data_IF_630620118727
#
_entry.id   IF_630620118727
#
_cell.length_a   1.000
_cell.length_b   1.000
_cell.length_c   1.000
_cell.angle_alpha   90.00
_cell.angle_beta   90.00
_cell.angle_gamma   90.00
#
_symmetry.space_group_name_H-M   'P 1'
#
loop_
_entity.id
_entity.type
_entity.pdbx_description
1 polymer ?
#
# COMPACT_ATOMS: atom_id res chain seq x y z
N UNK A 1 -6.51 10.61 0.68
CA UNK A 1 -5.89 9.53 0.17
C UNK A 1 -6.36 9.15 -1.40
N UNK A 2 -4.93 9.53 -1.97
CA UNK A 2 -5.22 8.87 -3.34
C UNK A 2 -5.71 7.54 -3.18
N UNK A 3 -5.03 6.32 -3.16
CA UNK A 3 -5.16 5.09 -2.39
C UNK A 3 -6.11 4.42 -2.72
N UNK A 4 -7.10 5.16 -1.89
CA UNK A 4 -8.42 4.53 -0.87
C UNK A 4 -9.48 3.38 -1.67
N UNK A 5 -9.43 3.39 -2.92
CA UNK A 5 -9.75 2.55 -4.02
C UNK A 5 -8.76 1.28 -4.76
N UNK A 6 -7.99 1.09 -4.36
CA UNK A 6 -7.26 -0.10 -4.48
C UNK A 6 -7.46 -1.58 -4.76
N UNK A 7 -8.23 -1.58 -3.14
CA UNK A 7 -8.95 -2.39 -2.89
C UNK A 7 -10.32 -2.87 -3.70
N UNK A 8 -11.01 -1.86 -4.02
CA UNK A 8 -12.31 -1.80 -4.43
C UNK A 8 -11.75 -2.11 -5.79
N UNK A 9 -10.64 -1.67 -7.10
CA UNK A 9 -10.57 -1.86 -8.35
C UNK A 9 -10.41 -3.48 -8.53
N UNK A 10 -9.80 -4.17 -7.59
CA UNK A 10 -9.35 -6.22 -7.31
C UNK A 10 -10.94 -6.60 -7.21
N UNK A 11 -12.29 -5.53 -6.50
CA UNK A 11 -13.26 -6.68 -6.97
C UNK A 11 -13.92 -6.18 -7.91
N UNK A 12 -13.95 -5.07 -8.41
CA UNK A 12 -14.41 -5.31 -9.39
C UNK A 12 -14.05 -5.92 -11.00
N UNK A 13 -13.00 -6.77 -10.75
CA UNK A 13 -12.45 -7.31 -11.93
C UNK A 13 -12.50 -9.14 -11.07
N UNK A 14 -12.69 -9.18 -10.10
CA UNK A 14 -12.83 -10.53 -9.51
C UNK A 14 -11.50 -11.36 -9.33
N UNK A 15 -10.50 -10.36 -8.38
CA UNK A 15 -8.99 -10.30 -7.97
C UNK A 15 -8.90 -9.99 -6.79
N UNK A 16 -9.94 -9.91 -6.08
CA UNK A 16 -9.59 -9.36 -4.49
C UNK A 16 -9.69 -10.59 -3.44
N UNK A 17 -9.64 -11.66 -4.13
CA UNK A 17 -8.76 -13.28 -3.65
C UNK A 17 -7.30 -13.66 -4.22
N UNK A 18 -6.88 -12.93 -5.04
CA UNK A 18 -5.89 -13.19 -5.86
C UNK A 18 -4.32 -12.53 -4.73
N UNK A 19 -3.56 -14.26 -4.26
CA UNK A 19 -2.34 -13.31 -3.49
C UNK A 19 -1.28 -11.94 -4.48
N UNK A 20 -1.30 -12.71 -5.68
CA UNK A 20 -0.08 -11.55 -6.65
C UNK A 20 -1.03 -10.19 -6.73
N UNK A 21 -2.34 -9.95 -6.32
CA UNK A 21 -3.00 -8.66 -6.28
C UNK A 21 -2.53 -8.21 -5.23
N UNK A 22 -3.17 -8.97 -4.11
CA UNK A 22 -3.26 -8.45 -2.64
C UNK A 22 -1.92 -7.73 -2.32
N UNK A 23 -1.15 -8.37 -2.72
CA UNK A 23 0.43 -7.73 -2.36
C UNK A 23 0.33 -6.36 -2.55
N UNK A 24 0.09 -5.87 -3.50
CA UNK A 24 0.06 -4.52 -3.89
C UNK A 24 -1.22 -3.76 -3.66
N UNK A 25 -2.10 -4.48 -3.24
CA UNK A 25 -3.34 -3.39 -2.88
C UNK A 25 -4.05 -3.58 -1.51
N UNK A 26 -3.06 -3.94 -0.48
CA UNK A 26 -3.87 -3.86 0.83
C UNK A 26 -2.36 -4.01 1.94
N UNK A 27 -2.67 -3.33 2.98
CA UNK A 27 -1.64 -3.37 3.74
C UNK A 27 -1.03 -4.72 4.43
N UNK A 28 0.00 -4.97 4.27
CA UNK A 28 1.02 -6.54 5.09
C UNK A 28 0.69 -7.10 4.47
N UNK A 29 0.24 -7.70 3.42
CA UNK A 29 -0.23 -8.91 2.59
C UNK A 29 0.79 -9.87 3.14
N UNK A 30 0.09 -11.10 3.60
CA UNK A 30 1.28 -12.01 4.44
C UNK A 30 2.03 -11.75 5.62
N UNK A 31 2.26 -10.59 5.96
CA UNK A 31 2.97 -10.31 7.53
C UNK A 31 2.27 -10.22 8.56
N UNK A 32 2.74 -10.61 9.84
CA UNK A 32 2.27 -10.84 10.92
C UNK A 32 1.38 -9.64 10.97
N UNK A 33 0.30 -9.48 11.63
CA UNK A 33 -0.37 -8.67 11.78
C UNK A 33 -0.83 -7.29 10.29
N UNK A 34 -1.02 -7.66 9.45
CA UNK A 34 -1.49 -7.70 8.19
C UNK A 34 -2.67 -8.34 7.78
N UNK A 35 -3.03 -7.56 6.31
CA UNK A 35 -3.92 -7.74 5.92
C UNK A 35 -4.31 -9.57 5.65
N UNK A 36 -5.74 -9.76 6.19
CA UNK A 36 -6.11 -11.28 5.96
C UNK A 36 -6.93 -11.56 4.99
N UNK A 37 -8.35 -10.51 5.23
CA UNK A 37 -9.64 -10.76 4.23
C UNK A 37 -10.37 -9.29 4.50
N UNK A 38 -11.59 -9.53 4.03
CA UNK A 38 -12.24 -7.78 4.06
C UNK A 38 -12.87 -8.07 5.13
N UNK A 39 -13.49 -9.27 5.54
CA UNK A 39 -14.06 -9.93 7.00
C UNK A 39 -13.09 -9.78 7.78
N UNK A 40 -12.18 -9.95 8.01
CA UNK A 40 -11.40 -10.02 9.19
C UNK A 40 -10.50 -8.58 9.42
N UNK A 41 -10.15 -7.97 8.68
CA UNK A 41 -9.36 -6.96 8.62
C UNK A 41 -9.50 -5.85 7.72
N UNK A 42 -10.81 -5.49 7.65
CA UNK A 42 -11.54 -4.35 6.37
C UNK A 42 -10.48 -3.05 6.79
N UNK A 43 -9.66 -2.66 7.63
CA UNK A 43 -9.10 -1.42 7.72
C UNK A 43 -7.94 -1.69 7.11
N UNK A 44 -7.51 -2.56 6.96
CA UNK A 44 -6.01 -2.44 5.99
C UNK A 44 -6.42 -2.95 4.66
N UNK A 45 -7.41 -2.98 4.11
CA UNK A 45 -8.05 -2.48 2.70
C UNK A 45 -7.12 -1.49 1.77
N UNK A 46 -6.95 -1.81 0.89
CA UNK A 46 -6.40 -0.61 -0.15
C UNK A 46 -5.09 -0.04 0.28
N UNK A 47 -4.14 0.91 -0.46
CA UNK A 47 -2.88 1.17 0.04
C UNK A 47 -2.55 2.68 1.06
N UNK A 48 -1.90 2.05 2.20
CA UNK A 48 -1.95 3.52 3.13
C UNK A 48 -0.52 3.81 3.49
N UNK A 49 -0.34 4.67 4.35
CA UNK A 49 0.95 4.99 4.42
C UNK A 49 1.76 4.06 4.79
N UNK A 50 1.57 2.82 5.83
CA UNK A 50 2.13 1.83 6.24
C UNK A 50 2.87 0.86 5.25
N UNK A 51 2.18 1.11 4.06
CA UNK A 51 2.28 -0.25 2.69
C UNK A 51 3.72 0.84 2.32
N UNK A 52 4.22 2.14 2.14
CA UNK A 52 5.47 2.75 1.96
C UNK A 52 6.75 2.71 3.07
N UNK A 53 6.04 3.13 4.20
CA UNK A 53 6.84 3.56 5.17
C UNK A 53 6.65 2.31 6.18
N UNK A 54 5.98 1.00 6.49
CA UNK A 54 6.02 0.20 7.50
C UNK A 54 5.48 0.82 8.67
N UNK A 55 5.71 -0.39 9.61
CA UNK A 55 4.26 -0.12 10.78
C UNK A 55 4.45 1.44 11.51
N UNK A 56 3.51 2.18 11.75
CA UNK A 56 3.61 3.31 12.38
C UNK A 56 2.98 4.03 13.23
N UNK A 57 3.22 2.47 14.27
CA UNK A 57 2.46 2.90 16.29
C UNK A 57 3.58 3.28 16.67
N UNK A 58 4.64 3.58 16.07
CA UNK A 58 5.59 4.13 17.13
C UNK A 58 5.37 5.79 17.06
N UNK A 59 5.50 5.78 15.80
CA UNK A 59 4.66 7.19 15.44
C UNK A 59 3.65 7.85 15.41
N UNK A 60 2.62 6.98 15.59
CA UNK A 60 1.20 7.12 16.48
C UNK A 60 1.21 7.39 18.16
N UNK A 61 2.05 6.72 18.61
CA UNK A 61 2.33 7.32 19.72
C UNK A 61 3.14 8.51 20.10
N UNK A 62 4.49 8.97 19.27
CA UNK A 62 4.98 9.76 19.44
C UNK A 62 5.17 10.37 18.32
N UNK A 63 4.35 11.61 17.78
CA UNK A 63 4.72 12.13 16.46
C UNK A 63 5.83 12.83 15.77
N UNK A 64 6.54 13.25 16.90
CA UNK A 64 8.33 13.87 16.65
C UNK A 64 9.05 12.78 16.27
N UNK A 65 8.76 11.45 16.57
CA UNK A 65 10.14 10.39 16.36
C UNK A 65 10.06 10.11 14.97
N UNK A 66 9.27 10.74 13.90
CA UNK A 66 9.28 10.38 12.50
C UNK A 66 8.57 9.07 12.21
N UNK A 67 8.35 9.03 11.02
CA UNK A 67 7.56 7.53 10.24
C UNK A 67 8.27 6.57 9.51
N UNK A 68 8.46 5.77 10.28
CA UNK A 68 9.07 4.46 9.44
C UNK A 68 10.49 4.57 8.74
N UNK A 69 10.41 4.28 7.45
CA UNK A 69 11.35 4.15 6.67
C UNK A 69 11.08 5.43 5.60
N UNK A 70 12.23 6.08 4.70
CA UNK A 70 12.21 6.66 3.64
C UNK A 70 11.65 5.74 2.48
N UNK A 71 10.65 6.36 2.17
CA UNK A 71 10.05 5.59 0.96
C UNK A 71 10.13 5.75 -0.01
N UNK A 72 11.13 5.99 -0.84
CA UNK A 72 11.22 6.54 -2.53
C UNK A 72 11.72 5.11 -3.19
N UNK A 73 11.77 4.22 -2.62
CA UNK A 73 11.91 2.86 -2.80
C UNK A 73 11.35 1.55 -2.96
N UNK A 74 10.16 2.65 -2.00
CA UNK A 74 9.06 1.47 -1.63
C UNK A 74 7.99 1.56 -3.11
N UNK A 75 8.42 2.14 -3.74
CA UNK A 75 7.07 2.83 -5.28
C UNK A 75 7.57 1.30 -5.97
N UNK A 76 8.77 0.87 -6.36
CA UNK A 76 8.81 -0.25 -6.79
C UNK A 76 8.28 -1.55 -6.43
N UNK A 77 8.27 -1.78 -5.26
CA UNK A 77 7.09 -2.63 -4.97
C UNK A 77 6.07 -3.14 -5.60
N UNK A 78 4.96 -2.07 -6.20
CA UNK A 78 4.30 -2.23 -6.74
C UNK A 78 4.02 -2.10 -8.29
N UNK A 79 4.97 -0.76 -8.58
CA UNK A 79 5.44 -0.33 -9.92
C UNK A 79 6.49 -1.05 -10.26
N UNK A 80 6.24 -2.41 -10.81
CA UNK A 80 7.04 -3.18 -11.86
C UNK A 80 6.62 -3.06 -13.32
N UNK A 81 7.21 -3.83 -14.34
CA UNK A 81 7.13 -3.76 -15.52
C UNK A 81 5.77 -4.10 -16.07
N UNK A 82 5.59 -5.81 -15.38
CA UNK A 82 4.14 -5.76 -16.03
C UNK A 82 3.36 -5.50 -15.50
N UNK A 83 3.62 -4.97 -14.31
CA UNK A 83 1.75 -3.96 -14.19
C UNK A 83 1.72 -2.58 -13.97
N UNK A 84 2.67 -2.04 -14.38
CA UNK A 84 2.58 -0.72 -14.45
C UNK A 84 3.88 0.30 -15.31
N UNK A 85 3.67 -0.27 -16.74
CA UNK A 85 5.18 -0.01 -17.75
C UNK A 85 5.03 1.39 -17.06
N UNK A 86 4.28 1.95 -17.53
CA UNK A 86 4.97 3.74 -17.79
C UNK A 86 5.32 4.13 -16.41
N UNK A 87 5.42 3.55 -15.36
CA UNK A 87 6.18 4.41 -14.36
C UNK A 87 6.75 4.96 -14.00
N UNK A 88 6.68 6.65 -13.86
CA UNK A 88 8.39 7.06 -13.44
C UNK A 88 7.92 8.06 -12.55
N UNK A 89 9.05 8.10 -11.77
CA UNK A 89 8.74 8.42 -10.01
C UNK A 89 8.95 9.91 -10.31
N UNK A 90 9.25 10.55 -11.35
CA UNK A 90 9.49 11.96 -11.54
C UNK A 90 8.35 12.53 -11.56
N UNK A 91 7.86 12.20 -12.76
CA UNK A 91 5.70 12.17 -13.29
C UNK A 91 5.04 11.64 -12.13
N UNK A 92 5.19 10.39 -11.05
CA UNK A 92 4.57 9.59 -10.25
C UNK A 92 3.88 10.78 -8.91
N UNK A 93 5.65 10.58 -7.97
CA UNK A 93 5.84 11.63 -7.24
C UNK A 93 4.43 12.83 -6.87
N UNK A 94 4.46 13.80 -7.98
CA UNK A 94 4.05 14.83 -7.59
C UNK A 94 2.60 15.11 -7.14
N UNK A 95 1.84 13.72 -7.61
CA UNK A 95 0.55 13.70 -7.75
C UNK A 95 0.29 12.95 -6.49
N UNK A 96 1.70 13.07 -5.14
CA UNK A 96 0.97 11.89 -4.41
C UNK A 96 1.76 12.18 -2.73
N UNK A 97 2.72 13.38 -3.68
CA UNK A 97 3.45 14.10 -2.45
C UNK A 97 2.87 14.72 -1.45
N UNK A 98 3.34 14.41 -0.54
CA UNK A 98 2.68 15.51 1.14
C UNK A 98 3.56 15.27 2.05
#
# INVERSE_FOLDING_TARGET
VLFRSAYDTLRKINKAFDPECLACHVVGFNLPGGFISELDTPSLKNVQCEVCHGPGRDHASSPQSGFGRQATEACKQCHVKNHSPRFNYTEYWPKIKH
#
